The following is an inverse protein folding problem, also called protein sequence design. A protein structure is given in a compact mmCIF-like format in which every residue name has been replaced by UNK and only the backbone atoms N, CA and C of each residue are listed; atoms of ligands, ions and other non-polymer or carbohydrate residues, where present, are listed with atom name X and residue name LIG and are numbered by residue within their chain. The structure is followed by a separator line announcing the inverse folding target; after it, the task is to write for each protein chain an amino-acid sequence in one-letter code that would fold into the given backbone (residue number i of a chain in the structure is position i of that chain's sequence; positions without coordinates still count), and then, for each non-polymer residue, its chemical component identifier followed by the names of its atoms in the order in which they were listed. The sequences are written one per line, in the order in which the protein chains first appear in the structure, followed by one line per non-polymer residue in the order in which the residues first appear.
data_IF_870254547973
#
_entry.id   IF_870254547973
#
_cell.length_a   1.000
_cell.length_b   1.000
_cell.length_c   1.000
_cell.angle_alpha   90.00
_cell.angle_beta   90.00
_cell.angle_gamma   90.00
#
_symmetry.space_group_name_H-M   'P 1'
#
loop_
_entity.id
_entity.type
_entity.pdbx_description
1 polymer ?
2 polymer ?
3 polymer ?
4 water ?
#
# COMPACT_ATOMS: atom_id res chain seq x y z
N UNK A 1 27.57 1.60 7.35
CA UNK A 1 26.29 0.90 7.11
C UNK A 1 26.54 -0.32 6.25
N UNK A 2 26.11 -1.49 6.73
CA UNK A 2 26.22 -2.69 5.89
C UNK A 2 25.14 -2.55 4.83
N UNK A 3 25.44 -2.79 3.57
CA UNK A 3 24.43 -2.70 2.54
C UNK A 3 23.89 -4.10 2.20
N UNK A 4 22.57 -4.25 2.12
CA UNK A 4 21.98 -5.53 1.76
C UNK A 4 21.43 -5.50 0.34
N UNK A 5 22.02 -6.25 -0.57
CA UNK A 5 21.54 -6.29 -1.94
C UNK A 5 20.71 -7.56 -2.11
N UNK A 6 19.41 -7.35 -2.11
CA UNK A 6 18.43 -8.40 -2.27
C UNK A 6 18.01 -8.53 -3.71
N UNK A 7 18.08 -9.72 -4.29
CA UNK A 7 17.57 -9.86 -5.67
C UNK A 7 16.93 -11.24 -5.79
N UNK A 8 16.05 -11.43 -6.75
CA UNK A 8 15.65 -10.38 -7.68
C UNK A 8 14.69 -9.46 -6.94
N UNK A 9 14.19 -8.38 -7.54
CA UNK A 9 13.30 -7.49 -6.79
C UNK A 9 11.86 -7.78 -7.11
N UNK A 10 11.62 -8.48 -8.22
CA UNK A 10 10.23 -8.86 -8.46
C UNK A 10 10.28 -10.16 -9.26
N UNK A 11 9.40 -11.11 -8.89
CA UNK A 11 9.45 -12.39 -9.61
C UNK A 11 8.05 -12.88 -9.90
N UNK A 12 7.91 -13.35 -11.13
CA UNK A 12 6.67 -13.82 -11.74
C UNK A 12 6.71 -15.35 -11.68
N UNK A 13 5.91 -15.94 -10.80
CA UNK A 13 6.02 -17.35 -10.44
C UNK A 13 4.70 -18.10 -10.58
N UNK A 14 4.84 -19.42 -10.64
CA UNK A 14 3.65 -20.27 -10.66
C UNK A 14 3.45 -20.96 -9.33
N UNK A 15 2.20 -21.22 -8.98
CA UNK A 15 1.93 -22.04 -7.79
C UNK A 15 2.60 -23.39 -8.02
N UNK A 16 3.21 -23.92 -6.96
CA UNK A 16 3.86 -25.21 -7.03
C UNK A 16 5.31 -25.11 -7.43
N UNK A 17 5.84 -23.95 -7.76
CA UNK A 17 7.20 -23.81 -8.25
C UNK A 17 8.16 -23.60 -7.10
N UNK A 18 9.41 -23.93 -7.32
CA UNK A 18 10.43 -23.70 -6.31
C UNK A 18 11.05 -22.31 -6.56
N UNK A 19 11.02 -21.47 -5.54
CA UNK A 19 11.58 -20.13 -5.59
C UNK A 19 12.84 -19.89 -4.77
N UNK A 20 13.85 -19.20 -5.29
CA UNK A 20 15.01 -18.85 -4.50
C UNK A 20 15.25 -17.34 -4.52
N UNK A 21 15.35 -16.72 -3.37
CA UNK A 21 15.60 -15.30 -3.17
C UNK A 21 16.94 -15.13 -2.49
N UNK A 22 17.73 -14.10 -2.82
CA UNK A 22 19.05 -13.88 -2.25
C UNK A 22 19.32 -12.54 -1.61
N UNK A 23 20.31 -12.49 -0.72
CA UNK A 23 20.79 -11.27 -0.09
C UNK A 23 22.30 -11.37 0.05
N UNK A 24 23.02 -10.48 -0.62
CA UNK A 24 24.47 -10.36 -0.44
C UNK A 24 24.66 -9.22 0.57
N UNK A 25 25.61 -9.33 1.47
CA UNK A 25 25.90 -8.26 2.42
C UNK A 25 27.20 -7.59 1.96
N UNK A 26 27.36 -6.32 2.29
CA UNK A 26 28.56 -5.59 1.86
C UNK A 26 29.76 -6.07 2.68
N UNK A 27 29.56 -6.65 3.84
CA UNK A 27 30.58 -7.34 4.59
C UNK A 27 29.99 -8.56 5.29
N UNK A 28 30.84 -9.41 5.85
CA UNK A 28 30.50 -10.61 6.59
C UNK A 28 29.54 -10.39 7.74
N UNK A 29 28.32 -10.90 7.72
CA UNK A 29 27.46 -10.66 8.88
C UNK A 29 27.32 -11.83 9.83
N UNK A 30 28.19 -12.82 9.80
CA UNK A 30 28.21 -13.95 10.73
C UNK A 30 26.86 -14.61 10.94
N UNK A 31 26.12 -14.83 9.87
CA UNK A 31 24.81 -15.45 9.85
C UNK A 31 23.79 -14.72 10.68
N UNK A 32 23.94 -13.44 11.04
CA UNK A 32 22.87 -12.78 11.75
C UNK A 32 21.91 -12.11 10.78
N UNK A 33 21.09 -12.92 10.12
CA UNK A 33 20.11 -12.56 9.15
C UNK A 33 18.73 -13.16 9.39
N UNK A 34 17.66 -12.37 9.26
CA UNK A 34 16.32 -12.92 9.37
C UNK A 34 15.69 -12.86 7.98
N UNK A 35 14.62 -13.61 7.75
CA UNK A 35 13.92 -13.63 6.48
C UNK A 35 12.44 -13.45 6.91
N UNK A 36 11.74 -12.47 6.38
CA UNK A 36 10.37 -12.25 6.81
C UNK A 36 9.54 -11.97 5.55
N UNK A 37 8.24 -11.91 5.77
CA UNK A 37 7.38 -11.77 4.61
C UNK A 37 6.25 -10.84 5.02
N UNK A 38 5.88 -9.96 4.09
CA UNK A 38 4.79 -9.04 4.45
C UNK A 38 3.72 -9.06 3.38
N UNK A 39 2.49 -9.30 3.76
CA UNK A 39 1.33 -9.34 2.91
C UNK A 39 0.67 -7.97 3.00
N UNK A 40 0.06 -7.56 1.90
CA UNK A 40 -0.59 -6.26 1.80
C UNK A 40 -1.51 -6.00 2.96
N UNK A 41 -1.16 -4.93 3.70
CA UNK A 41 -1.96 -4.46 4.81
C UNK A 41 -1.64 -5.17 6.11
N UNK A 42 -0.76 -6.16 6.09
CA UNK A 42 -0.43 -6.92 7.28
C UNK A 42 0.98 -6.63 7.76
N UNK A 43 1.25 -6.92 9.01
CA UNK A 43 2.57 -6.73 9.58
C UNK A 43 3.52 -7.84 9.13
N UNK A 44 4.80 -7.60 9.30
CA UNK A 44 5.79 -8.59 8.95
C UNK A 44 5.70 -9.86 9.82
N UNK A 45 5.95 -10.99 9.18
CA UNK A 45 6.01 -12.30 9.82
C UNK A 45 7.36 -12.92 9.63
N UNK A 46 8.20 -13.07 10.64
CA UNK A 46 9.49 -13.71 10.42
C UNK A 46 9.34 -15.21 10.11
N UNK A 47 10.13 -15.69 9.19
CA UNK A 47 10.09 -17.04 8.70
C UNK A 47 11.31 -17.80 9.25
N UNK A 48 12.46 -17.18 9.10
CA UNK A 48 13.76 -17.72 9.43
C UNK A 48 14.61 -16.74 10.21
N UNK A 49 15.43 -17.19 11.15
CA UNK A 49 16.28 -16.32 11.94
C UNK A 49 17.65 -16.98 12.06
N UNK A 50 18.65 -16.18 12.43
CA UNK A 50 20.03 -16.67 12.43
C UNK A 50 20.32 -17.44 11.16
N UNK A 51 20.00 -16.92 9.99
CA UNK A 51 20.25 -17.50 8.69
C UNK A 51 19.50 -18.77 8.31
N UNK A 52 19.38 -19.75 9.20
CA UNK A 52 18.75 -21.00 8.82
C UNK A 52 17.85 -21.63 9.86
N UNK A 53 17.43 -20.99 10.93
CA UNK A 53 16.48 -21.58 11.84
C UNK A 53 15.05 -21.28 11.40
N UNK A 54 14.22 -22.29 11.20
CA UNK A 54 12.82 -22.09 10.91
C UNK A 54 12.26 -21.46 12.20
N UNK A 55 11.15 -20.80 12.06
CA UNK A 55 10.48 -20.13 13.16
C UNK A 55 9.33 -21.05 13.54
N UNK A 56 8.98 -21.11 14.79
CA UNK A 56 7.89 -21.95 15.26
C UNK A 56 6.62 -21.61 14.52
N UNK A 57 6.10 -22.51 13.73
CA UNK A 57 4.83 -22.29 13.06
C UNK A 57 5.01 -22.17 11.55
N UNK A 58 6.23 -22.24 11.05
CA UNK A 58 6.43 -22.00 9.63
C UNK A 58 6.62 -23.30 8.88
N UNK A 59 5.87 -23.53 7.83
CA UNK A 59 6.00 -24.71 7.01
C UNK A 59 7.46 -25.00 6.74
N UNK A 60 7.80 -26.28 6.53
CA UNK A 60 9.16 -26.72 6.29
C UNK A 60 9.58 -26.52 4.86
N UNK A 61 8.63 -26.09 4.05
CA UNK A 61 8.74 -25.58 2.69
C UNK A 61 9.74 -24.39 2.61
N UNK A 62 9.85 -23.60 3.67
CA UNK A 62 10.82 -22.56 3.78
C UNK A 62 12.14 -23.08 4.34
N UNK A 63 13.21 -22.67 3.69
CA UNK A 63 14.54 -23.06 4.17
C UNK A 63 15.52 -21.95 3.84
N UNK A 64 16.43 -21.65 4.73
CA UNK A 64 17.39 -20.58 4.53
C UNK A 64 18.79 -21.13 4.56
N UNK A 65 19.69 -20.60 3.74
CA UNK A 65 21.06 -21.07 3.76
C UNK A 65 22.00 -19.87 3.57
N UNK A 66 23.29 -20.10 3.66
CA UNK A 66 24.33 -19.15 3.42
C UNK A 66 25.14 -18.89 4.67
N UNK A 67 26.30 -18.28 4.46
CA UNK A 67 27.22 -17.87 5.51
C UNK A 67 27.98 -16.67 4.96
N UNK A 68 28.67 -15.92 5.80
CA UNK A 68 29.45 -14.80 5.30
C UNK A 68 28.64 -13.71 4.63
N UNK A 69 28.65 -13.66 3.31
CA UNK A 69 27.99 -12.55 2.63
C UNK A 69 26.77 -12.97 1.83
N UNK A 70 26.74 -14.17 1.29
CA UNK A 70 25.60 -14.58 0.48
C UNK A 70 24.61 -15.51 1.15
N UNK A 71 23.38 -15.04 1.35
CA UNK A 71 22.34 -15.82 2.01
C UNK A 71 21.22 -16.14 1.05
N UNK A 72 20.55 -17.29 1.19
CA UNK A 72 19.45 -17.60 0.30
C UNK A 72 18.27 -18.12 1.15
N UNK A 73 17.12 -17.99 0.50
CA UNK A 73 15.85 -18.40 1.04
C UNK A 73 15.19 -19.19 -0.09
N UNK A 74 14.91 -20.46 0.22
CA UNK A 74 14.29 -21.30 -0.81
C UNK A 74 12.87 -21.62 -0.34
N UNK A 75 11.95 -21.62 -1.27
CA UNK A 75 10.55 -21.98 -1.02
C UNK A 75 10.33 -23.17 -1.97
N UNK A 76 10.18 -24.36 -1.37
CA UNK A 76 10.30 -25.60 -2.13
C UNK A 76 9.15 -25.75 -3.10
N UNK A 77 7.95 -25.36 -2.67
CA UNK A 77 6.86 -25.52 -3.63
C UNK A 77 5.85 -24.44 -3.26
N UNK A 78 5.71 -23.47 -4.15
CA UNK A 78 5.13 -22.17 -3.80
C UNK A 78 3.65 -22.27 -3.59
N UNK A 79 3.12 -21.79 -2.48
CA UNK A 79 1.68 -21.80 -2.33
C UNK A 79 1.03 -20.43 -2.38
N UNK A 80 -0.25 -20.39 -2.71
CA UNK A 80 -1.00 -19.15 -2.76
C UNK A 80 -0.82 -18.27 -1.53
N UNK A 81 -0.68 -18.73 -0.34
CA UNK A 81 -0.56 -18.02 0.90
C UNK A 81 0.83 -17.44 1.11
N UNK A 82 1.79 -17.80 0.27
CA UNK A 82 3.14 -17.30 0.29
C UNK A 82 3.35 -16.00 -0.50
N UNK A 83 2.30 -15.56 -1.19
CA UNK A 83 2.36 -14.37 -2.01
C UNK A 83 2.51 -13.13 -1.13
N UNK A 84 3.43 -12.25 -1.55
CA UNK A 84 3.59 -11.05 -0.72
C UNK A 84 4.99 -10.54 -0.98
N UNK A 85 5.53 -9.76 -0.04
CA UNK A 85 6.88 -9.28 -0.32
C UNK A 85 7.85 -9.89 0.68
N UNK A 86 9.00 -10.33 0.21
CA UNK A 86 10.00 -10.91 1.06
C UNK A 86 11.21 -10.02 1.27
N UNK A 87 11.61 -9.81 2.52
CA UNK A 87 12.77 -9.05 2.89
C UNK A 87 13.77 -9.85 3.75
N UNK A 88 15.03 -9.41 3.71
CA UNK A 88 16.05 -9.94 4.59
C UNK A 88 16.52 -8.86 5.56
N UNK A 89 16.96 -9.24 6.76
CA UNK A 89 17.39 -8.30 7.77
C UNK A 89 18.77 -8.63 8.27
N UNK A 90 19.77 -7.77 8.19
CA UNK A 90 21.06 -8.12 8.80
C UNK A 90 21.00 -7.56 10.22
N UNK A 91 21.39 -8.28 11.26
CA UNK A 91 21.34 -7.73 12.61
C UNK A 91 22.66 -8.03 13.29
N UNK A 92 23.69 -8.21 12.47
CA UNK A 92 25.05 -8.32 12.95
C UNK A 92 25.53 -7.02 13.57
N UNK A 93 25.41 -5.90 12.86
CA UNK A 93 25.84 -4.63 13.40
C UNK A 93 24.79 -3.54 13.30
N UNK A 94 24.99 -2.46 14.02
CA UNK A 94 24.11 -1.29 13.92
C UNK A 94 24.68 -0.33 12.89
N UNK A 95 23.86 0.38 12.14
CA UNK A 95 22.42 0.23 12.23
C UNK A 95 21.90 -1.07 11.62
N UNK A 96 20.71 -1.52 12.02
CA UNK A 96 20.15 -2.69 11.35
C UNK A 96 19.79 -2.25 9.93
N UNK A 97 19.97 -3.03 8.90
CA UNK A 97 19.59 -2.67 7.56
C UNK A 97 18.82 -3.77 6.85
N UNK A 98 17.89 -3.37 5.99
CA UNK A 98 17.02 -4.24 5.24
C UNK A 98 17.39 -4.36 3.79
N UNK A 99 16.83 -5.27 3.05
CA UNK A 99 17.10 -5.48 1.64
C UNK A 99 15.90 -4.72 1.01
N UNK A 100 15.93 -4.60 -0.31
CA UNK A 100 14.87 -3.74 -0.87
C UNK A 100 13.56 -4.49 -0.93
N UNK A 101 13.54 -5.82 -0.77
CA UNK A 101 12.27 -6.54 -0.77
C UNK A 101 12.21 -7.35 -2.04
N UNK A 102 11.43 -8.41 -2.09
CA UNK A 102 11.35 -9.19 -3.34
C UNK A 102 9.86 -9.40 -3.54
N UNK A 103 9.32 -8.95 -4.65
CA UNK A 103 7.88 -9.01 -4.82
C UNK A 103 7.53 -10.19 -5.70
N UNK A 104 6.58 -10.98 -5.21
CA UNK A 104 6.21 -12.23 -5.90
C UNK A 104 4.88 -12.06 -6.57
N UNK A 105 4.71 -12.41 -7.82
CA UNK A 105 3.39 -12.37 -8.35
C UNK A 105 3.12 -13.53 -9.28
N UNK A 106 1.89 -13.93 -9.42
CA UNK A 106 1.58 -15.09 -10.24
C UNK A 106 1.66 -14.74 -11.71
N UNK A 107 2.46 -15.44 -12.48
CA UNK A 107 2.54 -15.25 -13.92
C UNK A 107 1.21 -15.60 -14.53
N UNK A 108 0.92 -15.12 -15.74
CA UNK A 108 -0.29 -15.39 -16.48
C UNK A 108 -0.09 -14.88 -17.91
N UNK A 109 -0.97 -15.20 -18.82
CA UNK A 109 -0.88 -14.77 -20.21
C UNK A 109 -1.16 -13.26 -20.21
N UNK A 110 -0.44 -12.53 -21.05
CA UNK A 110 -0.51 -11.07 -21.06
C UNK A 110 -1.91 -10.60 -21.44
N UNK A 111 -2.52 -9.71 -20.71
CA UNK A 111 -3.85 -9.23 -21.11
C UNK A 111 -3.83 -7.71 -21.26
N UNK A 112 -4.53 -7.23 -22.27
CA UNK A 112 -4.59 -5.77 -22.49
C UNK A 112 -5.67 -5.16 -21.58
N UNK A 113 -5.47 -3.91 -21.22
CA UNK A 113 -6.39 -3.21 -20.35
C UNK A 113 -7.69 -2.92 -21.06
N UNK A 114 -8.76 -2.72 -20.35
CA UNK A 114 -10.06 -2.35 -20.82
C UNK A 114 -10.23 -0.91 -20.26
N UNK A 115 -10.08 0.02 -21.21
CA UNK A 115 -10.02 1.43 -20.83
C UNK A 115 -11.32 2.16 -20.89
N UNK A 116 -11.73 2.89 -19.88
CA UNK A 116 -12.95 3.67 -19.90
C UNK A 116 -12.65 5.12 -19.48
N UNK A 117 -13.29 6.10 -20.10
CA UNK A 117 -13.10 7.51 -19.76
C UNK A 117 -14.38 8.13 -19.26
N UNK A 118 -14.32 8.93 -18.20
CA UNK A 118 -15.52 9.49 -17.65
C UNK A 118 -15.43 11.00 -17.53
N UNK A 119 -16.19 11.74 -18.32
CA UNK A 119 -16.28 13.19 -18.24
C UNK A 119 -16.70 13.51 -16.83
N UNK A 120 -16.47 14.72 -16.35
CA UNK A 120 -16.89 15.06 -15.00
C UNK A 120 -18.39 14.84 -14.87
N UNK A 121 -18.87 14.89 -13.63
CA UNK A 121 -20.30 14.78 -13.38
C UNK A 121 -20.85 16.19 -13.17
N UNK A 122 -22.14 16.37 -13.40
CA UNK A 122 -22.83 17.62 -13.21
C UNK A 122 -22.74 18.15 -11.80
N UNK A 123 -22.86 17.26 -10.83
CA UNK A 123 -22.78 17.63 -9.42
C UNK A 123 -21.40 18.19 -9.10
N UNK A 124 -20.36 17.68 -9.76
CA UNK A 124 -19.02 18.20 -9.46
C UNK A 124 -18.91 19.59 -10.11
N UNK A 125 -19.32 19.64 -11.38
CA UNK A 125 -19.30 20.86 -12.18
C UNK A 125 -20.09 21.97 -11.53
N UNK A 126 -21.24 21.71 -10.90
CA UNK A 126 -21.88 22.72 -10.09
C UNK A 126 -21.25 22.88 -8.72
N UNK A 127 -19.95 22.71 -8.53
CA UNK A 127 -19.29 22.91 -7.24
C UNK A 127 -17.95 23.61 -7.49
N UNK A 128 -17.62 23.73 -8.78
CA UNK A 128 -16.40 24.43 -9.11
C UNK A 128 -15.29 23.56 -9.64
N UNK A 129 -15.29 22.27 -9.27
CA UNK A 129 -14.13 21.48 -9.76
C UNK A 129 -14.60 20.65 -10.92
N UNK A 130 -13.67 20.00 -11.56
CA UNK A 130 -13.97 19.08 -12.66
C UNK A 130 -12.97 17.92 -12.66
N UNK A 131 -13.41 16.69 -12.41
CA UNK A 131 -12.40 15.59 -12.37
C UNK A 131 -12.58 14.73 -13.60
N UNK A 132 -11.56 14.37 -14.32
CA UNK A 132 -11.71 13.55 -15.52
C UNK A 132 -11.12 12.19 -15.16
N UNK A 133 -11.93 11.12 -15.25
CA UNK A 133 -11.45 9.82 -14.80
C UNK A 133 -11.26 8.81 -15.89
N UNK A 134 -10.17 8.08 -15.75
CA UNK A 134 -9.84 7.01 -16.64
C UNK A 134 -9.55 5.67 -15.89
N UNK A 135 -10.24 4.61 -16.29
CA UNK A 135 -10.07 3.28 -15.70
C UNK A 135 -9.33 2.39 -16.68
N UNK A 136 -8.21 1.87 -16.21
CA UNK A 136 -7.44 0.91 -17.04
C UNK A 136 -7.64 -0.39 -16.24
N UNK A 137 -8.62 -1.24 -16.65
CA UNK A 137 -8.71 -2.42 -15.77
C UNK A 137 -8.69 -3.79 -16.38
N UNK A 138 -8.11 -4.70 -15.54
CA UNK A 138 -7.86 -6.08 -15.85
C UNK A 138 -6.72 -6.30 -16.80
N UNK A 139 -5.48 -5.98 -16.49
CA UNK A 139 -4.45 -6.20 -17.53
C UNK A 139 -3.25 -6.92 -16.93
N UNK A 140 -2.34 -7.41 -17.79
CA UNK A 140 -1.14 -8.07 -17.29
C UNK A 140 -0.09 -8.00 -18.39
N UNK A 141 1.14 -7.69 -18.07
CA UNK A 141 1.60 -7.47 -16.74
C UNK A 141 1.36 -6.10 -16.13
N UNK A 142 1.90 -5.82 -14.97
CA UNK A 142 1.70 -4.63 -14.18
C UNK A 142 2.16 -3.31 -14.81
N UNK A 143 3.27 -3.29 -15.52
CA UNK A 143 3.78 -2.12 -16.20
C UNK A 143 2.81 -1.46 -17.17
N UNK A 144 2.49 -0.21 -16.83
CA UNK A 144 1.59 0.57 -17.67
C UNK A 144 1.89 2.06 -17.60
N UNK A 145 1.81 2.66 -18.78
CA UNK A 145 1.97 4.10 -18.94
C UNK A 145 0.68 4.80 -19.30
N UNK A 146 0.36 5.86 -18.58
CA UNK A 146 -0.81 6.66 -18.85
C UNK A 146 -0.42 8.14 -19.02
N UNK A 147 -0.75 8.69 -20.17
CA UNK A 147 -0.54 10.08 -20.53
C UNK A 147 -1.89 10.77 -20.71
N UNK A 148 -2.05 11.96 -20.18
CA UNK A 148 -3.24 12.77 -20.44
C UNK A 148 -2.95 13.89 -21.45
N UNK A 149 -3.92 14.13 -22.32
CA UNK A 149 -3.82 15.14 -23.36
C UNK A 149 -5.07 16.01 -23.40
N UNK A 150 -4.86 17.30 -23.16
CA UNK A 150 -5.95 18.28 -23.31
C UNK A 150 -5.71 18.98 -24.63
N UNK A 151 -6.73 19.13 -25.45
CA UNK A 151 -6.69 19.66 -26.81
C UNK A 151 -5.37 19.39 -27.52
N UNK A 152 -4.84 18.18 -27.49
CA UNK A 152 -3.66 17.77 -28.19
C UNK A 152 -2.39 17.89 -27.37
N UNK A 153 -2.44 18.51 -26.19
CA UNK A 153 -1.17 18.63 -25.46
C UNK A 153 -1.23 17.92 -24.11
N UNK A 154 -0.09 17.33 -23.78
CA UNK A 154 0.12 16.58 -22.56
C UNK A 154 -0.10 17.42 -21.31
N UNK A 155 -0.82 16.92 -20.32
CA UNK A 155 -0.99 17.62 -19.04
C UNK A 155 -0.31 16.79 -17.96
N UNK A 156 0.62 17.34 -17.16
CA UNK A 156 1.31 16.58 -16.14
C UNK A 156 0.82 16.73 -14.72
N UNK A 157 0.75 17.89 -14.09
CA UNK A 157 0.22 17.87 -12.73
C UNK A 157 -1.30 17.85 -12.83
N UNK A 158 -1.91 17.69 -11.67
CA UNK A 158 -3.32 17.51 -11.50
C UNK A 158 -3.69 16.03 -11.61
N UNK A 159 -2.74 15.15 -11.90
CA UNK A 159 -2.94 13.75 -12.11
C UNK A 159 -2.65 12.88 -10.88
N UNK A 160 -3.62 12.03 -10.60
CA UNK A 160 -3.59 11.10 -9.49
C UNK A 160 -3.75 9.66 -9.97
N UNK A 161 -2.74 8.81 -9.79
CA UNK A 161 -2.81 7.41 -10.19
C UNK A 161 -2.93 6.42 -9.04
N UNK A 162 -3.83 5.46 -9.14
CA UNK A 162 -4.03 4.44 -8.11
C UNK A 162 -4.06 3.04 -8.72
N UNK A 163 -3.39 2.10 -8.06
CA UNK A 163 -3.29 0.71 -8.49
C UNK A 163 -3.92 -0.27 -7.50
N UNK A 164 -4.54 -1.30 -8.03
CA UNK A 164 -5.06 -2.37 -7.17
C UNK A 164 -3.92 -3.41 -7.08
N UNK A 165 -3.90 -4.27 -6.05
CA UNK A 165 -2.92 -5.39 -6.17
C UNK A 165 -3.39 -6.51 -7.09
N UNK A 166 -2.51 -7.45 -7.42
CA UNK A 166 -2.88 -8.57 -8.31
C UNK A 166 -4.18 -9.21 -7.87
N UNK A 167 -5.13 -9.44 -8.72
CA UNK A 167 -6.42 -10.02 -8.39
C UNK A 167 -6.30 -11.54 -8.14
N UNK A 168 -6.99 -11.99 -7.08
CA UNK A 168 -6.81 -13.37 -6.60
C UNK A 168 -7.34 -14.41 -7.57
N UNK A 169 -8.42 -14.18 -8.27
CA UNK A 169 -8.90 -15.09 -9.28
C UNK A 169 -8.25 -14.97 -10.65
N UNK A 170 -8.20 -13.80 -11.31
CA UNK A 170 -7.73 -13.78 -12.69
C UNK A 170 -6.29 -13.35 -12.80
N UNK A 171 -5.66 -12.94 -11.71
CA UNK A 171 -4.27 -12.53 -11.76
C UNK A 171 -3.95 -11.27 -12.54
N UNK A 172 -4.97 -10.45 -12.86
CA UNK A 172 -4.72 -9.23 -13.61
C UNK A 172 -4.59 -8.05 -12.63
N UNK A 173 -4.05 -6.93 -13.10
CA UNK A 173 -4.07 -5.72 -12.25
C UNK A 173 -5.02 -4.68 -12.85
N UNK A 174 -5.32 -3.65 -12.07
CA UNK A 174 -6.14 -2.54 -12.42
C UNK A 174 -5.72 -1.18 -11.85
N UNK A 175 -6.02 -0.12 -12.63
CA UNK A 175 -5.62 1.24 -12.23
C UNK A 175 -6.60 2.34 -12.57
N UNK A 176 -6.76 3.28 -11.64
CA UNK A 176 -7.62 4.40 -11.98
C UNK A 176 -6.78 5.68 -12.14
N UNK A 177 -7.13 6.46 -13.18
CA UNK A 177 -6.38 7.71 -13.42
C UNK A 177 -7.30 8.94 -13.40
N UNK A 178 -7.12 9.80 -12.43
CA UNK A 178 -7.87 11.00 -12.26
C UNK A 178 -7.09 12.29 -12.55
N UNK A 179 -7.61 13.01 -13.54
CA UNK A 179 -7.05 14.32 -13.94
C UNK A 179 -7.95 15.37 -13.29
N UNK A 180 -7.49 16.05 -12.25
CA UNK A 180 -8.32 17.07 -11.61
C UNK A 180 -7.99 18.51 -12.04
N UNK A 181 -8.99 19.22 -12.54
CA UNK A 181 -8.92 20.60 -12.99
C UNK A 181 -9.94 21.46 -12.24
N UNK A 182 -9.97 22.77 -12.50
CA UNK A 182 -11.10 23.60 -12.02
C UNK A 182 -12.18 23.68 -13.08
N UNK A 183 -13.40 24.03 -12.74
CA UNK A 183 -14.45 24.14 -13.76
C UNK A 183 -14.12 25.15 -14.86
N UNK A 184 -13.61 26.33 -14.47
CA UNK A 184 -13.21 27.33 -15.45
C UNK A 184 -12.21 26.75 -16.43
N UNK A 185 -11.13 26.10 -16.00
CA UNK A 185 -10.22 25.65 -17.07
C UNK A 185 -10.68 24.38 -17.76
N UNK A 186 -11.64 23.65 -17.18
CA UNK A 186 -12.19 22.47 -17.86
C UNK A 186 -13.09 23.02 -18.97
N UNK A 187 -13.83 24.09 -18.64
CA UNK A 187 -14.68 24.76 -19.61
C UNK A 187 -13.89 25.55 -20.66
N UNK A 188 -12.60 25.74 -20.57
CA UNK A 188 -11.79 26.38 -21.57
C UNK A 188 -11.35 25.43 -22.67
N UNK A 189 -11.56 24.10 -22.53
CA UNK A 189 -10.95 23.18 -23.49
C UNK A 189 -11.96 22.21 -24.08
N UNK A 190 -11.62 21.47 -25.14
CA UNK A 190 -12.70 20.57 -25.62
C UNK A 190 -12.36 19.07 -25.61
N UNK A 191 -11.18 18.67 -26.03
CA UNK A 191 -10.88 17.30 -26.31
C UNK A 191 -9.99 16.65 -25.25
N UNK A 192 -10.61 15.81 -24.39
CA UNK A 192 -9.89 15.14 -23.31
C UNK A 192 -9.56 13.70 -23.70
N UNK A 193 -8.29 13.37 -23.59
CA UNK A 193 -7.75 12.11 -23.98
C UNK A 193 -6.83 11.41 -22.99
N UNK A 194 -7.19 10.14 -22.79
CA UNK A 194 -6.49 9.20 -21.92
C UNK A 194 -5.75 8.23 -22.82
N UNK A 195 -4.44 8.11 -22.76
CA UNK A 195 -3.80 7.13 -23.64
C UNK A 195 -2.83 6.30 -22.79
N UNK A 196 -2.96 4.98 -22.96
CA UNK A 196 -2.16 4.04 -22.20
C UNK A 196 -1.23 3.19 -23.04
N UNK A 197 -0.03 3.02 -22.51
CA UNK A 197 0.96 2.20 -23.19
C UNK A 197 1.14 0.97 -22.31
N UNK A 198 1.16 -0.15 -23.01
CA UNK A 198 1.28 -1.44 -22.35
C UNK A 198 1.96 -2.41 -23.28
N UNK A 199 2.70 -3.39 -22.79
CA UNK A 199 3.25 -4.45 -23.61
C UNK A 199 2.30 -5.08 -24.61
N UNK A 200 1.00 -5.19 -24.42
CA UNK A 200 0.11 -5.82 -25.35
C UNK A 200 -0.09 -5.16 -26.70
N UNK A 201 0.45 -3.99 -27.00
CA UNK A 201 0.28 -3.38 -28.32
C UNK A 201 1.40 -2.38 -28.58
N UNK A 202 1.62 -2.19 -29.88
CA UNK A 202 2.64 -1.30 -30.44
C UNK A 202 2.27 0.16 -30.28
N UNK A 203 1.02 0.46 -30.61
CA UNK A 203 0.45 1.79 -30.50
C UNK A 203 -0.36 1.91 -29.22
N UNK A 204 -0.42 3.10 -28.65
CA UNK A 204 -1.18 3.36 -27.45
C UNK A 204 -2.64 3.02 -27.63
N UNK A 205 -3.32 2.87 -26.51
CA UNK A 205 -4.76 2.55 -26.54
C UNK A 205 -5.37 3.85 -26.06
N UNK A 206 -6.13 4.46 -26.97
CA UNK A 206 -6.61 5.81 -26.77
C UNK A 206 -8.09 5.92 -26.47
N UNK A 207 -8.48 6.68 -25.47
CA UNK A 207 -9.87 6.95 -25.18
C UNK A 207 -10.06 8.45 -25.03
N UNK A 208 -11.10 8.97 -25.73
CA UNK A 208 -11.34 10.40 -25.67
C UNK A 208 -12.80 10.83 -25.63
N UNK A 209 -12.91 12.14 -25.38
CA UNK A 209 -14.21 12.77 -25.55
C UNK A 209 -14.04 14.27 -25.74
N UNK A 210 -15.04 14.85 -26.40
CA UNK A 210 -15.14 16.27 -26.67
C UNK A 210 -16.15 16.86 -25.70
N UNK A 211 -15.86 17.97 -25.01
CA UNK A 211 -16.93 18.54 -24.19
C UNK A 211 -18.08 19.05 -25.05
N UNK A 212 -17.96 19.36 -26.35
CA UNK A 212 -19.16 19.89 -27.03
C UNK A 212 -20.15 18.78 -27.37
N UNK A 213 -19.82 17.59 -26.95
CA UNK A 213 -20.29 16.25 -26.94
C UNK A 213 -19.91 15.59 -28.26
N UNK A 214 -18.66 15.18 -28.33
CA UNK A 214 -17.99 14.53 -29.42
C UNK A 214 -18.59 14.62 -30.80
N UNK B 1 8.51 -15.81 23.70
CA UNK B 1 7.82 -16.70 22.75
C UNK B 1 6.46 -16.19 22.30
N UNK B 2 5.78 -15.35 23.07
CA UNK B 2 4.47 -14.88 22.58
C UNK B 2 4.54 -13.70 21.62
N UNK B 3 4.29 -12.49 22.14
CA UNK B 3 3.94 -11.37 21.29
C UNK B 3 4.19 -9.96 21.77
N UNK B 4 4.14 -9.05 20.78
CA UNK B 4 4.29 -7.61 20.96
C UNK B 4 2.98 -6.91 20.63
N UNK B 5 2.50 -6.09 21.55
CA UNK B 5 1.25 -5.37 21.34
C UNK B 5 1.50 -3.86 21.32
N UNK B 6 1.13 -3.24 20.19
CA UNK B 6 1.38 -1.80 20.02
C UNK B 6 0.11 -0.98 20.21
N UNK B 7 0.31 0.24 20.69
CA UNK B 7 -0.79 1.20 20.80
C UNK B 7 -1.49 1.49 19.50
N UNK B 8 -2.69 2.05 19.59
CA UNK B 8 -3.52 2.34 18.41
C UNK B 8 -3.10 3.54 17.55
N UNK B 9 -3.74 3.66 16.38
CA UNK B 9 -3.55 4.66 15.37
C UNK B 9 -3.49 6.07 15.95
N UNK B 10 -2.45 6.80 15.58
CA UNK B 10 -2.34 8.16 16.11
C UNK B 10 -2.45 9.26 15.06
N UNK B 11 -3.38 10.18 15.25
CA UNK B 11 -3.59 11.35 14.40
C UNK B 11 -3.02 12.61 15.04
N UNK B 12 -1.80 13.06 14.73
CA UNK B 12 -1.32 14.32 15.28
C UNK B 12 -1.09 15.48 14.30
N UNK B 13 -1.04 16.65 14.92
CA UNK B 13 -0.76 17.94 14.35
C UNK B 13 0.73 18.24 14.22
N UNK B 14 1.09 18.86 13.10
CA UNK B 14 2.47 19.23 12.84
C UNK B 14 3.05 20.01 13.99
N UNK B 15 4.27 19.65 14.39
CA UNK B 15 4.94 20.24 15.51
C UNK B 15 4.66 19.58 16.83
N UNK B 16 3.65 18.69 16.91
CA UNK B 16 3.38 18.05 18.21
C UNK B 16 4.27 16.83 18.40
N UNK B 17 4.03 16.13 19.50
CA UNK B 17 4.75 14.92 19.88
C UNK B 17 3.84 13.72 20.04
N UNK B 18 4.35 12.52 19.84
CA UNK B 18 3.67 11.25 20.11
C UNK B 18 4.68 10.38 20.83
N UNK B 19 4.06 9.60 21.72
CA UNK B 19 4.73 8.52 22.46
C UNK B 19 4.09 7.18 22.12
N UNK B 20 4.74 6.28 21.43
CA UNK B 20 4.10 5.01 21.09
C UNK B 20 4.52 3.90 22.09
N UNK B 21 3.58 3.00 22.39
CA UNK B 21 3.91 1.89 23.29
C UNK B 21 3.86 0.50 22.65
N UNK B 22 4.76 -0.34 23.17
CA UNK B 22 4.93 -1.72 22.73
C UNK B 22 4.99 -2.68 23.93
N UNK B 23 3.85 -3.37 24.17
CA UNK B 23 3.81 -4.31 25.27
C UNK B 23 4.33 -5.71 24.97
N UNK B 24 5.33 -6.18 25.69
CA UNK B 24 5.85 -7.54 25.49
C UNK B 24 5.17 -8.57 26.42
N UNK B 25 4.60 -9.62 25.84
CA UNK B 25 3.84 -10.67 26.49
C UNK B 25 4.44 -12.05 26.17
N UNK B 26 4.46 -12.95 27.18
CA UNK B 26 4.83 -14.34 26.94
C UNK B 26 6.29 -14.64 26.81
N UNK B 27 7.23 -13.88 27.32
CA UNK B 27 8.66 -14.15 27.19
C UNK B 27 9.32 -13.25 28.22
N UNK B 28 10.55 -13.50 28.60
CA UNK B 28 11.22 -12.70 29.62
C UNK B 28 11.64 -11.38 28.99
N UNK B 29 10.92 -10.32 29.32
CA UNK B 29 11.11 -8.99 28.82
C UNK B 29 12.54 -8.49 28.94
N UNK B 30 13.20 -8.80 30.04
CA UNK B 30 14.58 -8.36 30.24
C UNK B 30 15.63 -9.14 29.51
N UNK B 31 15.33 -10.16 28.69
CA UNK B 31 16.46 -10.82 28.04
C UNK B 31 16.64 -10.41 26.59
N UNK B 32 15.65 -9.74 26.02
CA UNK B 32 15.65 -9.35 24.62
C UNK B 32 15.52 -7.84 24.40
N UNK B 33 16.37 -7.32 23.54
CA UNK B 33 16.27 -5.99 22.96
C UNK B 33 14.98 -5.78 22.19
N UNK B 34 14.41 -4.59 22.30
CA UNK B 34 13.23 -4.25 21.49
C UNK B 34 13.70 -3.15 20.51
N UNK B 35 13.50 -3.32 19.23
CA UNK B 35 13.84 -2.42 18.17
C UNK B 35 12.62 -1.78 17.51
N UNK B 36 12.79 -0.51 17.13
CA UNK B 36 11.70 0.28 16.51
C UNK B 36 12.00 0.50 15.06
N UNK B 37 11.09 0.26 14.14
CA UNK B 37 11.40 0.36 12.72
C UNK B 37 10.26 1.15 12.05
N UNK B 38 10.68 1.99 11.06
CA UNK B 38 9.76 2.88 10.36
C UNK B 38 9.52 2.42 8.94
N UNK B 39 8.30 2.46 8.48
CA UNK B 39 8.02 2.02 7.12
C UNK B 39 7.20 3.08 6.37
N UNK B 40 7.65 3.43 5.19
CA UNK B 40 6.92 4.38 4.32
C UNK B 40 7.07 3.87 2.90
N UNK B 41 6.09 4.10 2.07
CA UNK B 41 6.18 3.81 0.65
C UNK B 41 7.37 4.45 -0.02
N UNK B 42 7.67 5.73 0.26
CA UNK B 42 8.88 6.33 -0.31
C UNK B 42 10.11 5.60 0.14
N UNK B 43 10.50 5.67 1.40
CA UNK B 43 11.76 5.13 1.89
C UNK B 43 11.88 3.67 2.25
N UNK B 44 10.78 2.92 2.24
CA UNK B 44 10.85 1.53 2.66
C UNK B 44 10.95 1.40 4.18
N UNK B 45 11.76 0.40 4.59
CA UNK B 45 11.86 0.07 5.99
C UNK B 45 13.07 0.75 6.59
N UNK B 46 12.96 1.44 7.70
CA UNK B 46 14.17 1.96 8.30
C UNK B 46 14.18 1.74 9.82
N UNK B 47 15.39 1.45 10.28
CA UNK B 47 15.61 1.29 11.71
C UNK B 47 15.74 2.61 12.43
N UNK B 48 14.97 2.82 13.48
CA UNK B 48 15.11 4.03 14.29
C UNK B 48 16.18 3.85 15.35
N UNK B 49 15.96 2.90 16.23
CA UNK B 49 16.84 2.54 17.33
C UNK B 49 16.33 1.27 18.03
N UNK B 50 16.83 1.05 19.23
CA UNK B 50 16.47 -0.09 20.04
C UNK B 50 16.95 -0.01 21.48
N UNK B 51 16.22 -0.76 22.33
CA UNK B 51 16.63 -0.76 23.75
C UNK B 51 16.66 -2.15 24.35
N UNK B 52 17.56 -2.32 25.31
CA UNK B 52 17.71 -3.56 26.07
C UNK B 52 17.03 -3.27 27.40
N UNK B 53 15.86 -3.79 27.66
CA UNK B 53 15.14 -3.49 28.91
C UNK B 53 15.89 -3.98 30.14
N UNK B 54 16.74 -4.97 29.93
CA UNK B 54 17.65 -5.51 30.90
C UNK B 54 18.62 -4.45 31.37
N UNK B 55 19.70 -4.31 30.62
CA UNK B 55 20.73 -3.33 30.92
C UNK B 55 20.31 -1.89 30.69
N UNK B 56 19.22 -1.57 30.02
CA UNK B 56 18.81 -0.20 29.79
C UNK B 56 19.55 0.48 28.63
N UNK B 57 20.50 -0.19 28.02
CA UNK B 57 21.26 0.25 26.89
C UNK B 57 20.38 0.54 25.69
N UNK B 58 20.79 1.59 24.96
CA UNK B 58 20.05 2.01 23.79
C UNK B 58 21.05 2.28 22.68
N UNK B 59 20.64 2.14 21.46
CA UNK B 59 21.42 2.45 20.26
C UNK B 59 20.44 3.17 19.33
N UNK B 60 20.91 4.11 18.50
CA UNK B 60 19.97 4.86 17.64
C UNK B 60 20.55 4.94 16.26
N UNK B 61 19.70 5.05 15.27
CA UNK B 61 20.21 5.34 13.91
C UNK B 61 20.52 6.83 13.92
N UNK B 62 21.60 7.29 13.29
CA UNK B 62 22.01 8.69 13.35
C UNK B 62 20.92 9.67 12.91
N UNK B 63 20.16 9.30 11.90
CA UNK B 63 19.03 10.04 11.39
C UNK B 63 17.96 10.29 12.41
N UNK B 64 17.89 9.62 13.56
CA UNK B 64 16.71 9.77 14.42
C UNK B 64 17.22 10.27 15.74
N UNK B 65 18.53 10.30 15.90
CA UNK B 65 19.09 10.84 17.15
C UNK B 65 18.78 12.34 17.23
N UNK B 66 18.03 12.70 18.25
CA UNK B 66 17.53 14.00 18.57
C UNK B 66 16.05 14.01 18.26
N UNK B 67 15.54 13.09 17.46
CA UNK B 67 14.12 13.12 17.14
C UNK B 67 13.29 12.16 18.01
N UNK B 68 13.91 11.00 18.25
CA UNK B 68 13.27 9.90 18.93
C UNK B 68 13.95 9.53 20.24
N UNK B 69 13.12 9.32 21.25
CA UNK B 69 13.62 8.83 22.53
C UNK B 69 13.06 7.43 22.86
N UNK B 70 13.96 6.51 23.16
CA UNK B 70 13.52 5.17 23.54
C UNK B 70 13.54 4.90 25.04
N UNK B 71 12.47 4.32 25.56
CA UNK B 71 12.43 3.96 26.99
C UNK B 71 11.72 2.62 27.19
N UNK B 72 11.86 2.04 28.37
CA UNK B 72 11.22 0.77 28.73
C UNK B 72 10.84 0.73 30.19
N UNK B 73 9.64 0.29 30.55
CA UNK B 73 9.22 0.11 31.94
C UNK B 73 9.26 -1.37 32.32
N UNK B 74 10.14 -1.85 33.18
CA UNK B 74 10.17 -3.28 33.55
C UNK B 74 8.90 -3.74 34.24
N UNK B 75 8.31 -2.95 35.12
CA UNK B 75 7.06 -3.35 35.74
C UNK B 75 5.93 -3.61 34.78
N UNK B 76 5.87 -3.00 33.61
CA UNK B 76 4.74 -3.30 32.72
C UNK B 76 5.25 -3.96 31.46
N UNK B 77 6.51 -4.34 31.37
CA UNK B 77 7.03 -5.02 30.18
C UNK B 77 6.50 -4.34 28.91
N UNK B 78 6.77 -3.02 28.86
CA UNK B 78 6.34 -2.11 27.81
C UNK B 78 7.46 -1.19 27.34
N UNK B 79 7.84 -1.37 26.08
CA UNK B 79 8.89 -0.50 25.52
C UNK B 79 8.17 0.71 24.92
N UNK B 80 8.76 1.90 25.07
CA UNK B 80 8.15 3.10 24.53
C UNK B 80 9.05 3.88 23.56
N UNK B 81 8.41 4.53 22.60
CA UNK B 81 9.15 5.37 21.65
C UNK B 81 8.48 6.75 21.53
N UNK B 82 9.31 7.75 21.88
CA UNK B 82 8.85 9.12 21.72
C UNK B 82 9.44 9.83 20.50
N UNK B 83 8.57 10.43 19.72
CA UNK B 83 8.88 11.22 18.53
C UNK B 83 8.53 12.69 18.75
N UNK B 84 9.51 13.62 18.67
CA UNK B 84 9.11 15.04 18.85
C UNK B 84 9.12 15.85 17.56
N UNK B 85 8.45 16.98 17.55
CA UNK B 85 8.44 17.93 16.43
C UNK B 85 7.99 17.19 15.17
N UNK B 86 6.72 16.83 15.09
CA UNK B 86 6.36 16.05 13.92
C UNK B 86 6.01 16.90 12.72
N UNK B 87 6.44 16.39 11.57
CA UNK B 87 6.06 16.95 10.29
C UNK B 87 5.48 15.81 9.47
N UNK B 88 4.86 16.09 8.33
CA UNK B 88 4.27 15.07 7.48
C UNK B 88 5.21 13.95 7.05
N UNK B 89 6.52 14.08 7.18
CA UNK B 89 7.46 13.07 6.74
C UNK B 89 7.65 11.95 7.75
N UNK B 90 7.19 12.19 8.97
CA UNK B 90 7.09 11.34 10.10
C UNK B 90 5.83 10.45 9.95
N UNK B 91 4.96 10.77 9.01
CA UNK B 91 3.77 10.01 8.76
C UNK B 91 4.17 8.61 8.26
N UNK B 92 3.82 7.58 9.04
CA UNK B 92 4.28 6.24 8.70
C UNK B 92 3.55 5.14 9.51
N UNK B 93 3.93 3.92 9.14
CA UNK B 93 3.63 2.81 10.03
C UNK B 93 4.87 2.63 10.91
N UNK B 94 4.69 2.59 12.22
CA UNK B 94 5.79 2.28 13.14
C UNK B 94 5.57 0.88 13.79
N UNK B 95 6.63 0.10 13.80
CA UNK B 95 6.77 -1.21 14.32
C UNK B 95 7.81 -1.44 15.41
N UNK B 96 7.44 -2.08 16.52
CA UNK B 96 8.48 -2.58 17.45
C UNK B 96 8.70 -4.04 17.03
N UNK B 97 9.88 -4.57 17.21
CA UNK B 97 10.23 -5.89 16.81
C UNK B 97 11.27 -6.45 17.78
N UNK B 98 11.26 -7.80 17.89
CA UNK B 98 12.26 -8.43 18.76
C UNK B 98 13.31 -9.03 17.85
N UNK B 99 13.13 -8.79 16.55
CA UNK B 99 14.00 -9.20 15.47
C UNK B 99 13.46 -10.48 14.82
N UNK B 100 12.75 -11.24 15.64
CA UNK B 100 12.02 -12.43 15.23
C UNK B 100 10.55 -12.08 15.33
N UNK B 101 10.02 -11.73 16.48
CA UNK B 101 8.62 -11.31 16.51
C UNK B 101 8.45 -9.85 16.10
N UNK B 102 7.29 -9.49 15.56
CA UNK B 102 6.97 -8.14 15.19
C UNK B 102 5.65 -7.72 15.81
N UNK B 103 5.54 -6.50 16.30
CA UNK B 103 4.30 -5.92 16.74
C UNK B 103 3.46 -5.70 15.49
N UNK B 104 2.20 -5.29 15.69
CA UNK B 104 1.37 -5.14 14.51
C UNK B 104 1.53 -3.75 13.87
N UNK B 105 2.30 -2.84 14.48
CA UNK B 105 2.46 -1.54 13.87
C UNK B 105 1.39 -0.55 14.27
N UNK B 106 1.83 0.66 14.59
CA UNK B 106 0.97 1.82 14.76
C UNK B 106 1.20 2.83 13.60
N UNK B 107 0.12 3.22 12.97
CA UNK B 107 -0.03 4.23 11.98
C UNK B 107 -0.02 5.61 12.66
N UNK B 108 0.96 6.41 12.26
CA UNK B 108 0.94 7.82 12.69
C UNK B 108 0.72 8.70 11.45
N UNK B 109 -0.36 9.45 11.46
CA UNK B 109 -0.69 10.43 10.45
C UNK B 109 -0.42 11.85 10.92
N UNK B 110 0.59 12.50 10.37
CA UNK B 110 0.79 13.92 10.74
C UNK B 110 0.03 14.85 9.81
N UNK B 111 -1.00 15.53 10.29
CA UNK B 111 -1.81 16.35 9.41
C UNK B 111 -2.45 17.53 10.12
N UNK B 112 -2.93 18.52 9.37
CA UNK B 112 -3.59 19.66 10.03
C UNK B 112 -5.07 19.50 9.71
N UNK B 113 -5.33 18.62 8.75
CA UNK B 113 -6.68 18.34 8.33
C UNK B 113 -7.69 18.25 9.46
N UNK B 114 -8.92 18.58 9.08
CA UNK B 114 -10.05 18.51 9.99
C UNK B 114 -11.04 17.50 9.44
N UNK B 115 -11.85 16.89 10.31
CA UNK B 115 -12.81 15.89 9.80
C UNK B 115 -13.65 16.52 8.72
N UNK B 116 -13.62 15.93 7.52
CA UNK B 116 -14.45 16.49 6.44
C UNK B 116 -15.11 15.36 5.65
N UNK B 117 -16.41 15.56 5.48
CA UNK B 117 -17.26 14.63 4.76
C UNK B 117 -16.84 14.61 3.30
N UNK B 118 -16.98 13.45 2.67
CA UNK B 118 -16.55 13.27 1.30
C UNK B 118 -17.57 13.77 0.30
N UNK B 119 -17.17 14.18 -0.90
CA UNK B 119 -18.19 14.50 -1.90
C UNK B 119 -18.27 13.24 -2.74
N UNK B 120 -19.46 12.80 -3.08
CA UNK B 120 -19.60 11.56 -3.83
C UNK B 120 -20.20 11.85 -5.18
N UNK B 121 -19.46 11.59 -6.24
CA UNK B 121 -19.94 11.80 -7.59
C UNK B 121 -20.13 10.50 -8.36
N UNK B 122 -21.25 10.41 -9.06
CA UNK B 122 -21.56 9.28 -9.89
C UNK B 122 -20.96 9.44 -11.27
N UNK B 123 -20.18 8.49 -11.73
CA UNK B 123 -19.55 8.46 -13.01
C UNK B 123 -20.25 7.57 -14.03
N UNK B 124 -21.07 8.15 -14.89
CA UNK B 124 -21.79 7.45 -15.95
C UNK B 124 -21.00 7.37 -17.22
N UNK B 125 -21.20 6.40 -18.08
CA UNK B 125 -20.42 6.31 -19.30
C UNK B 125 -20.52 7.63 -20.08
N UNK B 126 -19.57 7.82 -20.99
CA UNK B 126 -19.54 8.97 -21.87
C UNK B 126 -20.79 8.93 -22.74
N UNK B 127 -21.24 10.14 -23.07
CA UNK B 127 -22.40 10.36 -23.92
C UNK B 127 -22.26 9.50 -25.17
N UNK B 128 -23.40 9.06 -25.70
CA UNK B 128 -23.32 8.12 -26.83
C UNK B 128 -23.42 6.76 -26.15
N UNK B 129 -22.30 6.32 -25.58
CA UNK B 129 -22.28 5.07 -24.83
C UNK B 129 -22.27 3.89 -25.82
N UNK B 130 -21.08 3.30 -25.93
CA UNK B 130 -20.86 2.18 -26.82
C UNK B 130 -21.96 1.12 -26.89
N UNK B 131 -21.82 0.33 -27.96
CA UNK B 131 -22.58 -0.90 -28.12
C UNK B 131 -21.59 -2.05 -27.89
N UNK B 132 -21.07 -2.12 -26.66
CA UNK B 132 -20.21 -3.23 -26.26
C UNK B 132 -21.10 -4.25 -25.56
N UNK B 133 -20.53 -5.35 -25.10
CA UNK B 133 -21.29 -6.38 -24.38
C UNK B 133 -21.47 -5.92 -22.94
N UNK B 134 -20.45 -5.25 -22.42
CA UNK B 134 -20.50 -4.76 -21.04
C UNK B 134 -20.26 -3.27 -20.96
N UNK B 135 -20.66 -2.69 -19.85
CA UNK B 135 -20.57 -1.29 -19.50
C UNK B 135 -19.84 -1.04 -18.19
N UNK B 136 -18.85 -0.16 -18.13
CA UNK B 136 -18.22 0.18 -16.86
C UNK B 136 -18.78 1.50 -16.38
N UNK B 137 -19.26 1.50 -15.15
CA UNK B 137 -19.86 2.62 -14.45
C UNK B 137 -18.83 2.98 -13.39
N UNK B 138 -18.92 4.08 -12.67
CA UNK B 138 -17.85 4.39 -11.74
C UNK B 138 -18.40 5.29 -10.64
N UNK B 139 -17.54 5.54 -9.67
CA UNK B 139 -18.04 6.42 -8.59
C UNK B 139 -16.78 7.01 -7.97
N UNK B 140 -16.84 8.32 -7.68
CA UNK B 140 -15.65 9.06 -7.23
C UNK B 140 -16.02 9.69 -5.90
N UNK B 141 -15.16 9.47 -4.93
CA UNK B 141 -15.44 9.87 -3.54
C UNK B 141 -14.33 10.85 -3.22
N UNK B 142 -14.65 12.13 -3.08
CA UNK B 142 -13.61 13.15 -3.06
C UNK B 142 -13.57 14.04 -1.84
N UNK B 143 -12.35 14.36 -1.46
CA UNK B 143 -12.02 15.21 -0.34
C UNK B 143 -12.55 14.76 1.01
N UNK B 144 -12.04 13.66 1.56
CA UNK B 144 -12.50 13.33 2.93
C UNK B 144 -11.30 13.32 3.87
N UNK B 145 -11.61 13.19 5.15
CA UNK B 145 -10.60 13.07 6.18
C UNK B 145 -11.27 12.74 7.50
N UNK B 146 -10.73 11.78 8.22
CA UNK B 146 -9.62 10.96 7.77
C UNK B 146 -10.08 9.64 7.14
N UNK B 147 -9.11 8.78 6.86
CA UNK B 147 -9.44 7.43 6.39
C UNK B 147 -10.10 6.78 7.62
N UNK B 148 -11.02 5.88 7.41
CA UNK B 148 -11.38 5.36 6.11
C UNK B 148 -12.78 5.67 5.62
N UNK B 149 -13.12 5.12 4.48
CA UNK B 149 -14.41 5.25 3.82
C UNK B 149 -14.78 3.83 3.43
N UNK B 150 -16.03 3.41 3.51
CA UNK B 150 -16.33 2.08 2.94
C UNK B 150 -17.28 2.35 1.79
N UNK B 151 -17.15 1.60 0.71
CA UNK B 151 -17.91 1.83 -0.50
C UNK B 151 -18.48 0.52 -1.03
N UNK B 152 -19.77 0.47 -1.33
CA UNK B 152 -20.29 -0.74 -1.95
C UNK B 152 -21.18 -0.37 -3.15
N UNK B 153 -21.49 -1.35 -3.97
CA UNK B 153 -22.39 -1.20 -5.10
C UNK B 153 -23.65 -2.02 -4.85
N UNK B 154 -24.80 -1.34 -4.82
CA UNK B 154 -26.07 -1.98 -4.51
C UNK B 154 -25.98 -2.59 -3.13
N UNK B 155 -25.52 -1.81 -2.16
CA UNK B 155 -25.27 -2.22 -0.79
C UNK B 155 -24.80 -3.67 -0.72
N UNK B 156 -23.64 -3.97 -1.31
CA UNK B 156 -23.06 -5.30 -1.31
C UNK B 156 -23.62 -6.30 -2.29
N UNK B 157 -24.86 -6.16 -2.71
CA UNK B 157 -25.49 -7.10 -3.63
C UNK B 157 -24.67 -7.27 -4.90
N UNK B 158 -24.16 -6.15 -5.40
CA UNK B 158 -23.28 -6.14 -6.58
C UNK B 158 -21.85 -6.17 -6.05
N UNK B 159 -21.10 -7.19 -6.46
CA UNK B 159 -19.73 -7.37 -5.99
C UNK B 159 -18.82 -8.03 -7.02
N UNK B 160 -19.42 -8.57 -8.07
CA UNK B 160 -18.61 -9.15 -9.14
C UNK B 160 -18.37 -8.05 -10.19
N UNK B 161 -17.14 -7.98 -10.66
CA UNK B 161 -16.70 -6.98 -11.60
C UNK B 161 -16.39 -5.64 -10.97
N UNK B 162 -16.20 -5.51 -9.67
CA UNK B 162 -15.90 -4.29 -8.97
C UNK B 162 -14.41 -4.15 -8.66
N UNK B 163 -13.91 -2.91 -8.77
CA UNK B 163 -12.54 -2.52 -8.44
C UNK B 163 -12.60 -1.29 -7.57
N UNK B 164 -11.96 -1.25 -6.42
CA UNK B 164 -12.03 -0.10 -5.54
C UNK B 164 -10.60 0.26 -5.28
N UNK B 165 -10.15 1.44 -5.71
CA UNK B 165 -8.71 1.68 -5.71
C UNK B 165 -8.36 2.27 -4.37
N UNK B 166 -7.18 1.95 -3.93
CA UNK B 166 -6.71 2.53 -2.67
C UNK B 166 -6.82 4.05 -2.73
N UNK B 167 -7.23 4.70 -1.66
CA UNK B 167 -7.32 6.11 -1.54
C UNK B 167 -5.94 6.76 -1.61
N UNK B 168 -5.90 7.97 -2.18
CA UNK B 168 -4.63 8.70 -2.23
C UNK B 168 -4.88 10.10 -1.67
N UNK B 169 -3.81 10.74 -1.24
CA UNK B 169 -3.86 12.08 -0.67
C UNK B 169 -3.78 13.11 -1.79
N UNK B 170 -4.68 14.07 -1.79
CA UNK B 170 -4.67 15.11 -2.80
C UNK B 170 -5.04 16.44 -2.16
N UNK B 171 -4.04 17.30 -2.02
CA UNK B 171 -4.25 18.63 -1.41
C UNK B 171 -4.80 18.45 -0.01
N UNK B 172 -4.13 17.60 0.77
CA UNK B 172 -4.44 17.34 2.16
C UNK B 172 -5.70 16.56 2.45
N UNK B 173 -6.40 15.99 1.47
CA UNK B 173 -7.63 15.27 1.72
C UNK B 173 -7.58 13.98 0.90
N UNK B 174 -8.33 12.96 1.34
CA UNK B 174 -8.23 11.69 0.65
C UNK B 174 -9.21 11.63 -0.52
N UNK B 175 -8.76 10.99 -1.58
CA UNK B 175 -9.63 10.72 -2.71
C UNK B 175 -9.54 9.21 -3.03
N UNK B 176 -10.69 8.67 -3.38
CA UNK B 176 -10.80 7.26 -3.76
C UNK B 176 -11.81 7.12 -4.89
N UNK B 177 -11.67 6.11 -5.71
CA UNK B 177 -12.60 5.82 -6.78
C UNK B 177 -12.83 4.32 -6.93
N UNK B 178 -13.93 3.93 -7.57
CA UNK B 178 -14.20 2.52 -7.78
C UNK B 178 -14.97 2.27 -9.05
N UNK B 179 -14.78 1.23 -9.82
CA UNK B 179 -15.61 0.89 -10.95
C UNK B 179 -16.29 -0.48 -10.80
N UNK B 180 -17.31 -0.76 -11.59
CA UNK B 180 -18.10 -1.94 -11.71
C UNK B 180 -18.35 -2.04 -13.22
N UNK B 181 -18.25 -3.28 -13.68
CA UNK B 181 -18.63 -3.62 -15.05
C UNK B 181 -19.82 -4.58 -14.97
N UNK B 182 -20.88 -4.31 -15.70
CA UNK B 182 -22.06 -5.14 -15.77
C UNK B 182 -22.32 -5.36 -17.25
N UNK B 183 -23.14 -6.30 -17.68
CA UNK B 183 -23.38 -6.45 -19.12
C UNK B 183 -24.33 -5.36 -19.61
N UNK B 184 -24.37 -5.18 -20.92
CA UNK B 184 -25.22 -4.18 -21.54
C UNK B 184 -26.69 -4.33 -21.17
N UNK B 185 -27.21 -5.55 -21.14
CA UNK B 185 -28.57 -5.80 -20.70
C UNK B 185 -28.93 -5.14 -19.38
N UNK B 186 -28.10 -5.30 -18.35
CA UNK B 186 -28.38 -4.75 -17.04
C UNK B 186 -28.70 -3.26 -16.99
N UNK B 187 -27.79 -2.41 -17.47
CA UNK B 187 -27.82 -0.97 -17.26
C UNK B 187 -28.05 -0.22 -18.57
N UNK B 188 -28.94 0.77 -18.53
CA UNK B 188 -29.51 1.29 -17.33
C UNK B 188 -30.89 0.81 -16.88
N UNK B 189 -31.47 -0.20 -17.51
CA UNK B 189 -32.77 -0.73 -17.12
C UNK B 189 -32.83 -1.08 -15.65
N UNK B 190 -31.83 -1.76 -15.12
CA UNK B 190 -31.70 -2.00 -13.69
C UNK B 190 -30.95 -0.83 -13.05
N UNK B 191 -31.39 -0.29 -11.93
CA UNK B 191 -30.67 0.81 -11.33
C UNK B 191 -29.42 0.30 -10.63
N UNK B 192 -28.35 1.07 -10.63
CA UNK B 192 -27.10 0.72 -9.94
C UNK B 192 -26.75 1.89 -9.02
N UNK B 193 -26.52 1.64 -7.74
CA UNK B 193 -26.28 2.69 -6.76
C UNK B 193 -24.91 2.59 -6.12
N UNK B 194 -24.37 3.75 -5.78
CA UNK B 194 -23.06 3.80 -5.16
C UNK B 194 -23.29 4.19 -3.71
N UNK B 195 -22.93 3.32 -2.80
CA UNK B 195 -23.17 3.59 -1.38
C UNK B 195 -21.81 3.90 -0.77
N UNK B 196 -21.74 5.02 -0.10
CA UNK B 196 -20.48 5.45 0.52
C UNK B 196 -20.79 5.71 1.98
N UNK B 197 -19.85 5.38 2.86
CA UNK B 197 -20.09 5.70 4.27
C UNK B 197 -18.77 6.22 4.83
N UNK B 198 -18.89 7.21 5.69
CA UNK B 198 -17.67 7.79 6.29
C UNK B 198 -17.96 7.90 7.77
N UNK B 199 -17.65 6.84 8.53
CA UNK B 199 -17.88 6.78 9.96
C UNK B 199 -17.47 8.05 10.68
N UNK B 200 -16.24 8.50 10.48
CA UNK B 200 -15.68 9.69 11.08
C UNK B 200 -16.58 10.91 11.09
N UNK B 201 -17.33 11.20 10.03
CA UNK B 201 -18.21 12.36 10.03
C UNK B 201 -19.67 11.90 10.03
N UNK B 202 -19.85 10.60 10.25
CA UNK B 202 -21.14 9.95 10.24
C UNK B 202 -21.96 10.33 9.00
N UNK B 203 -21.33 10.24 7.83
CA UNK B 203 -21.98 10.49 6.57
C UNK B 203 -22.24 9.13 5.93
N UNK B 204 -23.40 9.03 5.30
CA UNK B 204 -23.76 7.78 4.62
C UNK B 204 -24.50 8.26 3.37
N UNK B 205 -23.94 7.99 2.20
CA UNK B 205 -24.50 8.53 0.96
C UNK B 205 -24.77 7.44 -0.04
N UNK B 206 -25.88 7.51 -0.75
CA UNK B 206 -26.22 6.57 -1.81
C UNK B 206 -26.43 7.36 -3.10
N UNK B 207 -25.76 6.97 -4.18
CA UNK B 207 -25.77 7.70 -5.43
C UNK B 207 -26.14 6.88 -6.65
N UNK B 208 -27.32 7.15 -7.19
CA UNK B 208 -27.79 6.45 -8.38
C UNK B 208 -26.93 6.83 -9.59
N UNK B 209 -26.67 5.89 -10.47
CA UNK B 209 -25.90 6.17 -11.68
C UNK B 209 -26.88 6.26 -12.84
N UNK B 210 -27.27 7.49 -13.18
CA UNK B 210 -28.23 7.66 -14.29
C UNK B 210 -27.46 7.96 -15.57
N UNK B 211 -28.03 7.67 -16.72
CA UNK B 211 -27.38 7.96 -18.00
C UNK B 211 -27.24 9.45 -18.25
N UNK B 212 -26.21 9.85 -18.99
CA UNK B 212 -25.94 11.26 -19.27
C UNK B 212 -26.96 11.89 -20.21
N UNK B 213 -27.54 13.02 -19.82
CA UNK B 213 -28.52 13.61 -20.75
C UNK B 213 -27.86 14.04 -22.07
N UNK C 1 11.70 -21.32 20.76
CA UNK C 1 12.13 -20.70 19.52
C UNK C 1 13.56 -20.20 19.78
N UNK C 2 13.86 -18.99 19.34
CA UNK C 2 15.15 -18.37 19.48
C UNK C 2 15.48 -17.88 20.88
N UNK C 3 16.78 -17.93 21.15
CA UNK C 3 17.36 -17.39 22.36
C UNK C 3 17.99 -16.04 22.05
N UNK C 4 18.39 -15.30 23.07
CA UNK C 4 19.27 -14.14 22.89
C UNK C 4 20.48 -14.55 22.08
N UNK C 5 20.44 -14.40 20.78
CA UNK C 5 21.34 -14.83 19.72
C UNK C 5 20.48 -14.95 18.45
N UNK C 6 19.77 -14.05 17.82
CA UNK C 6 19.19 -12.79 17.95
C UNK C 6 20.17 -11.65 18.30
N UNK C 7 21.42 -11.95 18.59
CA UNK C 7 22.54 -11.12 18.90
C UNK C 7 22.24 -9.92 19.77
N UNK C 8 22.28 -10.06 21.09
CA UNK C 8 21.94 -8.95 21.95
C UNK C 8 23.19 -8.14 22.23
N UNK C 9 23.49 -7.23 21.33
CA UNK C 9 24.61 -6.30 21.32
C UNK C 9 24.59 -5.27 22.44
N UNK C 10 23.46 -5.02 23.08
CA UNK C 10 23.37 -4.05 24.15
C UNK C 10 23.30 -4.66 25.52
N UNK C 11 23.50 -5.98 25.59
CA UNK C 11 23.41 -6.72 26.86
C UNK C 11 24.44 -5.99 27.72
#
# INVERSE_FOLDING_TARGET
DIKMTQSPSSMYTSLGERVTITCKASQDINSFLTWFLQKPGKSPKTLIYRANRLMIGVPSRFSGSGSGQTYSLTISSLEYEDMGIYYCLQYDDFPLTFGAGTKLDLKRADAAPTVSIFPPSSEQLTSGTASVVCFLNNFYPKEINVKWKIDGSERQNGVLDSWTEQDSKDSTYSMSSTLTLTKDEYERHNSYTCEATHKTSTSPIVKSFNRNEC
QDQLQQSGAELVRPGASVKLSCKALGYIFTDYEIHWVKQTPVHGLEWIGGIHPGSSGTAYNQKFKGKATLTADKSSTTAFMELSSLTSEDSAVYYCTRKDYWGQGTLVTVSAAKTTAPSVYPLVPVCGGTTGSSVTLGCLVKGYFPEPVTLTWNSGSLSSGVHTFPALLQSGLYTLSSSVTVTSNTWPSQTITCNVAHPASSTKVDKKIEPRV
GATPEDLNQKL
#
